data_IF_655696289257
#
_entry.id   IF_655696289257
#
_cell.length_a   1.000
_cell.length_b   1.000
_cell.length_c   1.000
_cell.angle_alpha   90.00
_cell.angle_beta   90.00
_cell.angle_gamma   90.00
#
_symmetry.space_group_name_H-M   'P 1'
#
loop_
_entity.id
_entity.type
_entity.pdbx_description
1 polymer ?
#
# COMPACT_ATOMS: atom_id res chain seq x y z
N UNK A 1 12.01 1.98 -15.20
CA UNK A 1 10.61 1.69 -15.19
C UNK A 1 9.94 2.65 -14.00
N UNK A 2 8.89 3.16 -14.72
CA UNK A 2 7.83 4.00 -14.04
C UNK A 2 6.28 3.52 -13.60
N UNK A 3 6.36 3.43 -12.21
CA UNK A 3 4.92 3.24 -12.17
C UNK A 3 3.64 4.42 -11.65
N UNK A 4 2.55 4.46 -12.18
CA UNK A 4 1.37 5.40 -12.01
C UNK A 4 0.91 4.76 -10.09
N UNK A 5 0.98 5.80 -9.54
CA UNK A 5 -0.73 4.91 -8.33
C UNK A 5 -1.34 5.84 -7.97
N UNK A 6 -2.26 5.64 -7.94
CA UNK A 6 -3.97 6.23 -7.36
C UNK A 6 -4.49 5.41 -6.49
N UNK A 7 -5.62 6.22 -5.72
CA UNK A 7 -5.93 5.73 -4.77
C UNK A 7 -7.33 6.47 -4.12
N UNK A 8 -8.14 6.39 -3.84
CA UNK A 8 -9.50 6.89 -3.17
C UNK A 8 -10.12 7.54 -4.01
N UNK A 9 -10.52 6.70 -5.26
CA UNK A 9 -11.24 7.22 -6.18
C UNK A 9 -12.52 7.85 -5.74
N UNK A 10 -13.41 6.62 -5.05
CA UNK A 10 -14.67 7.18 -4.16
C UNK A 10 -15.96 7.26 -5.21
N UNK A 11 -15.72 6.29 -6.53
CA UNK A 11 -17.20 6.51 -6.94
C UNK A 11 -18.19 6.45 -6.44
N UNK A 12 -19.16 7.04 -6.87
CA UNK A 12 -20.84 7.37 -6.09
C UNK A 12 -20.68 8.37 -5.18
N UNK A 13 -19.51 9.03 -4.41
CA UNK A 13 -19.59 9.63 -3.44
C UNK A 13 -20.28 11.18 -3.86
N UNK A 14 -20.60 11.88 -3.13
CA UNK A 14 -20.93 13.27 -3.20
C UNK A 14 -20.08 14.34 -3.55
N UNK A 15 -18.73 13.92 -3.09
CA UNK A 15 -17.74 14.83 -3.49
C UNK A 15 -16.33 13.95 -4.79
N UNK A 16 -17.27 12.68 -5.35
CA UNK A 16 -16.52 12.42 -6.47
C UNK A 16 -16.31 13.35 -7.34
N UNK A 17 -15.52 13.34 -8.38
CA UNK A 17 -15.10 14.41 -9.73
C UNK A 17 -14.35 13.60 -10.68
N UNK A 18 -15.48 13.21 -11.25
CA UNK A 18 -14.89 12.15 -12.68
C UNK A 18 -14.02 13.29 -13.45
N UNK A 19 -14.51 14.37 -13.86
CA UNK A 19 -13.96 15.17 -14.36
C UNK A 19 -12.15 14.96 -14.07
N UNK A 20 -12.10 14.81 -12.81
CA UNK A 20 -10.27 15.14 -12.28
C UNK A 20 -9.73 13.53 -12.72
N UNK A 21 -10.82 12.46 -12.50
CA UNK A 21 -10.30 10.83 -12.54
C UNK A 21 -10.24 10.88 -14.37
N UNK A 22 -10.73 11.62 -15.19
CA UNK A 22 -10.71 11.62 -16.57
C UNK A 22 -8.80 12.24 -16.61
N UNK A 23 -8.89 13.41 -16.68
CA UNK A 23 -7.78 13.82 -16.51
C UNK A 23 -6.51 13.64 -15.95
N UNK A 24 -6.60 12.75 -14.54
CA UNK A 24 -5.85 11.87 -14.52
C UNK A 24 -5.36 10.60 -14.97
N UNK A 25 -6.40 10.05 -15.68
CA UNK A 25 -6.28 8.46 -16.70
C UNK A 25 -5.51 9.45 -18.15
N UNK A 26 -5.90 10.60 -18.60
CA UNK A 26 -5.39 10.91 -19.52
C UNK A 26 -3.90 11.48 -19.64
N UNK A 27 -3.19 11.92 -18.19
CA UNK A 27 -1.95 12.18 -17.74
C UNK A 27 -1.39 10.81 -17.61
N UNK A 28 -1.99 9.51 -17.09
CA UNK A 28 -1.67 8.69 -16.13
C UNK A 28 -0.60 7.93 -18.13
N UNK A 29 -1.93 7.74 -18.85
CA UNK A 29 -1.25 7.39 -20.14
C UNK A 29 -0.23 7.80 -21.12
N UNK A 30 -0.86 9.20 -20.74
CA UNK A 30 0.77 9.82 -21.86
C UNK A 30 1.62 9.98 -21.34
N UNK A 31 1.82 9.67 -19.47
CA UNK A 31 3.64 9.28 -19.12
C UNK A 31 3.86 7.77 -20.06
N UNK A 32 2.61 6.81 -20.31
CA UNK A 32 2.90 5.77 -20.31
C UNK A 32 3.78 4.71 -19.76
N UNK A 33 2.96 4.62 -17.89
CA UNK A 33 3.43 3.80 -17.03
C UNK A 33 4.42 2.19 -17.29
N UNK A 34 4.84 1.70 -17.06
CA UNK A 34 4.89 0.00 -16.98
C UNK A 34 4.10 -1.08 -15.92
N UNK A 35 3.84 0.07 -14.93
CA UNK A 35 2.67 -0.25 -13.91
C UNK A 35 2.25 0.49 -13.65
N UNK A 36 0.26 0.46 -13.24
CA UNK A 36 -0.73 0.95 -12.40
C UNK A 36 -0.99 0.48 -11.85
N UNK A 37 -0.99 0.64 -10.16
CA UNK A 37 -1.29 0.37 -8.82
C UNK A 37 -2.56 1.59 -8.76
N UNK A 38 -3.60 0.08 -8.05
CA UNK A 38 -4.58 1.23 -7.49
C UNK A 38 -5.03 0.50 -6.18
N UNK A 39 -4.81 1.84 -5.28
CA UNK A 39 -4.49 1.40 -4.07
C UNK A 39 -5.79 1.02 -2.89
N UNK A 40 -6.89 0.95 -3.73
CA UNK A 40 -8.13 0.67 -3.00
C UNK A 40 -8.70 2.23 -3.00
N UNK A 41 -10.14 1.85 -2.33
CA UNK A 41 -11.06 2.86 -2.13
C UNK A 41 -11.82 3.42 -3.56
N UNK A 42 -11.77 2.26 -4.31
CA UNK A 42 -12.48 2.59 -5.88
C UNK A 42 -13.84 3.02 -5.95
N UNK A 43 -14.90 2.22 -4.97
CA UNK A 43 -16.09 2.56 -4.69
C UNK A 43 -16.11 3.93 -3.19
N UNK A 44 -17.42 4.42 -3.50
CA UNK A 44 -17.24 5.01 -1.71
C UNK A 44 -18.33 4.30 -0.42
N UNK A 45 -19.10 3.51 -0.93
CA UNK A 45 -19.93 2.62 -0.34
C UNK A 45 -20.37 1.06 -0.39
N UNK A 46 -19.45 0.53 -1.51
CA UNK A 46 -19.16 -0.83 -2.21
C UNK A 46 -20.77 -1.15 -2.61
N UNK A 47 -21.33 -0.76 -2.87
CA UNK A 47 -22.93 -0.86 -3.78
C UNK A 47 -22.57 -0.96 -5.10
N UNK A 48 -23.47 -1.81 -5.59
CA UNK A 48 -23.10 -2.61 -6.69
C UNK A 48 -23.44 -1.42 -7.99
N UNK A 49 -23.95 -0.71 -7.75
CA UNK A 49 -24.57 0.20 -8.78
C UNK A 49 -23.03 1.12 -9.02
N UNK A 50 -22.20 1.22 -8.10
CA UNK A 50 -21.06 1.58 -7.93
C UNK A 50 -19.56 1.07 -8.91
N UNK A 51 -20.10 -0.63 -9.01
CA UNK A 51 -18.59 -0.77 -9.56
C UNK A 51 -18.87 -0.56 -10.94
N UNK A 52 -19.78 -0.89 -12.01
CA UNK A 52 -19.57 -0.27 -13.26
C UNK A 52 -19.27 0.90 -13.49
N UNK A 53 -19.35 1.50 -13.28
CA UNK A 53 -18.82 2.98 -13.48
C UNK A 53 -17.47 3.43 -13.06
N UNK A 54 -17.02 2.43 -12.12
CA UNK A 54 -15.58 2.22 -11.28
C UNK A 54 -14.46 1.28 -12.37
N UNK A 55 -15.49 0.38 -13.02
CA UNK A 55 -14.81 -0.78 -14.10
C UNK A 55 -14.53 0.13 -15.25
N UNK A 56 -15.60 1.07 -15.64
CA UNK A 56 -15.75 1.61 -17.19
C UNK A 56 -14.86 2.77 -17.00
N UNK A 57 -14.34 3.37 -16.24
CA UNK A 57 -13.52 4.44 -15.78
C UNK A 57 -11.92 3.99 -15.58
N UNK A 58 -11.71 2.90 -14.85
CA UNK A 58 -10.32 2.17 -14.61
C UNK A 58 -9.94 1.10 -16.01
N UNK A 59 -11.20 1.06 -17.42
CA UNK A 59 -10.82 0.55 -18.06
C UNK A 59 -10.38 1.39 -19.74
N UNK A 60 -10.29 3.04 -18.97
CA UNK A 60 -9.94 4.23 -19.68
C UNK A 60 -8.11 3.98 -19.85
N UNK A 61 -7.65 3.30 -18.65
CA UNK A 61 -5.93 3.16 -18.59
C UNK A 61 -6.01 2.67 -19.14
N UNK A 62 -4.43 3.01 -19.93
CA UNK A 62 -3.65 2.05 -21.44
C UNK A 62 -3.02 1.57 -21.04
N UNK A 63 -2.53 1.30 -20.02
CA UNK A 63 -1.42 0.04 -19.16
C UNK A 63 -1.83 -1.05 -19.58
N UNK A 64 -1.08 -1.97 -19.80
CA UNK A 64 -1.57 -3.53 -20.17
C UNK A 64 -1.32 -4.40 -18.31
N UNK A 65 -0.16 -3.78 -17.58
CA UNK A 65 0.00 -4.26 -16.20
C UNK A 65 -1.00 -3.81 -15.15
N UNK A 66 -1.62 -3.68 -14.87
CA UNK A 66 -2.40 -3.29 -13.39
C UNK A 66 -2.59 -3.75 -12.09
N UNK A 67 -2.42 -3.40 -11.05
CA UNK A 67 -2.54 -4.21 -10.02
C UNK A 67 -3.94 -3.30 -9.01
N UNK A 68 -4.71 -3.98 -8.86
CA UNK A 68 -5.29 -3.37 -7.62
C UNK A 68 -5.81 -4.18 -6.10
N UNK A 69 -5.95 -3.50 -5.33
CA UNK A 69 -6.62 -3.99 -4.16
C UNK A 69 -7.62 -3.16 -3.51
N UNK A 70 -8.78 -3.90 -2.95
CA UNK A 70 -9.99 -3.12 -2.11
C UNK A 70 -9.02 -2.11 -1.14
N UNK A 71 -10.09 -1.45 -0.78
CA UNK A 71 -9.95 -0.57 0.47
C UNK A 71 -11.25 -0.54 0.82
N UNK A 72 -11.24 0.36 2.31
CA UNK A 72 -12.27 -0.36 3.28
C UNK A 72 -13.88 0.27 3.04
N UNK A 73 -13.57 1.28 2.14
CA UNK A 73 -15.12 1.26 1.31
C UNK A 73 -15.46 0.64 0.36
N UNK A 74 -14.44 -0.19 -0.36
CA UNK A 74 -14.74 -1.36 -1.23
C UNK A 74 -15.21 -2.74 -0.58
N UNK A 75 -14.87 -2.63 0.50
CA UNK A 75 -15.15 -3.60 1.92
C UNK A 75 -16.60 -3.32 2.42
N UNK A 76 -17.08 -2.32 2.29
CA UNK A 76 -18.73 -2.24 2.82
C UNK A 76 -19.79 -2.47 1.83
N UNK A 77 -20.87 -2.91 3.02
CA UNK A 77 -22.59 -3.07 2.46
C UNK A 77 -21.69 -4.51 1.26
N UNK A 78 -21.36 -5.80 1.78
CA UNK A 78 -21.13 -7.01 0.95
C UNK A 78 -20.02 -7.11 -0.38
N UNK A 79 -19.45 -5.15 -0.17
CA UNK A 79 -18.31 -4.87 -0.99
C UNK A 79 -17.20 -5.31 -1.68
N UNK A 80 -17.03 -6.34 -0.66
CA UNK A 80 -15.63 -7.54 -0.86
C UNK A 80 -16.27 -8.34 -1.83
N UNK A 81 -17.36 -9.29 -1.71
CA UNK A 81 -17.98 -9.93 -2.93
C UNK A 81 -17.78 -9.35 -3.99
N UNK A 82 -18.60 -8.15 -4.36
CA UNK A 82 -18.47 -7.00 -5.12
C UNK A 82 -17.62 -6.83 -6.50
N UNK A 83 -16.65 -6.30 -5.30
CA UNK A 83 -14.80 -6.47 -5.72
C UNK A 83 -14.83 -7.39 -6.59
N UNK A 84 -14.60 -8.89 -5.78
CA UNK A 84 -14.14 -10.17 -6.64
C UNK A 84 -14.81 -10.36 -7.96
N UNK A 85 -16.42 -10.37 -7.86
CA UNK A 85 -16.79 -10.01 -8.85
C UNK A 85 -16.70 -9.62 -10.17
N UNK A 86 -16.29 -8.42 -10.07
CA UNK A 86 -16.13 -7.02 -10.85
C UNK A 86 -14.08 -6.80 -11.20
N UNK A 87 -13.53 -7.29 -10.53
CA UNK A 87 -11.87 -6.68 -10.77
C UNK A 87 -11.04 -8.53 -10.16
N UNK A 88 -11.47 -9.36 -9.85
CA UNK A 88 -11.37 -10.77 -9.47
C UNK A 88 -10.71 -10.41 -8.15
N UNK A 89 -9.39 -11.16 -7.79
CA UNK A 89 -8.95 -11.73 -6.29
C UNK A 89 -8.56 -10.23 -5.28
N UNK A 90 -8.73 -10.10 -4.28
CA UNK A 90 -8.66 -9.36 -3.57
C UNK A 90 -6.69 -8.95 -3.41
N UNK A 91 -6.34 -10.14 -3.14
CA UNK A 91 -5.23 -10.55 -3.10
C UNK A 91 -4.30 -11.44 -4.48
N UNK A 92 -3.34 -10.57 -4.75
CA UNK A 92 -2.52 -11.00 -5.52
C UNK A 92 -0.89 -11.30 -5.46
N UNK A 93 -0.24 -12.41 -6.08
CA UNK A 93 0.70 -11.82 -6.18
C UNK A 93 1.49 -11.86 -7.90
N UNK A 94 2.47 -11.05 -8.57
CA UNK A 94 3.16 -11.11 -9.70
C UNK A 94 4.64 -10.44 -9.74
N UNK A 95 4.86 -11.70 -10.94
CA UNK A 95 6.34 -12.15 -11.06
C UNK A 95 6.16 -11.02 -12.65
N UNK A 96 6.76 -10.00 -12.79
CA UNK A 96 6.93 -9.83 -13.93
C UNK A 96 8.67 -9.10 -14.54
N UNK A 97 8.28 -8.60 -15.78
CA UNK A 97 9.61 -7.72 -15.90
C UNK A 97 9.12 -6.53 -16.59
N UNK A 98 9.67 -5.29 -16.21
CA UNK A 98 8.54 -4.25 -16.53
C UNK A 98 9.53 -3.07 -16.50
N UNK A 99 9.97 -2.54 -17.20
CA UNK A 99 10.84 -1.23 -17.72
C UNK A 99 12.31 -1.85 -17.46
N UNK A 100 12.67 -3.18 -17.63
CA UNK A 100 14.03 -3.54 -17.41
C UNK A 100 14.39 -4.18 -16.44
N UNK A 101 13.51 -4.26 -15.36
CA UNK A 101 13.58 -5.05 -14.09
C UNK A 101 12.33 -6.53 -13.71
N UNK A 102 13.39 -7.10 -12.88
CA UNK A 102 12.23 -8.26 -12.52
C UNK A 102 11.69 -8.17 -11.27
N UNK A 103 10.61 -7.53 -11.48
CA UNK A 103 9.98 -7.39 -9.87
C UNK A 103 8.67 -7.95 -9.75
N UNK A 104 8.68 -8.48 -8.36
CA UNK A 104 8.30 -9.02 -7.64
C UNK A 104 7.18 -8.27 -6.87
N UNK A 105 5.88 -8.65 -7.36
CA UNK A 105 4.58 -7.71 -6.23
C UNK A 105 3.74 -8.64 -5.74
N UNK A 106 3.49 -7.75 -4.50
CA UNK A 106 2.33 -8.89 -3.24
C UNK A 106 1.75 -8.02 -2.83
N UNK A 107 0.18 -7.97 -3.55
CA UNK A 107 -0.95 -7.01 -3.61
C UNK A 107 -1.48 -7.83 -2.33
N UNK A 108 -2.02 -6.88 -1.08
CA UNK A 108 -3.02 -7.54 -0.03
C UNK A 108 -3.95 -6.62 0.16
N UNK A 109 -5.45 -7.30 0.59
CA UNK A 109 -6.93 -6.78 0.83
C UNK A 109 -6.34 -6.30 2.16
N UNK A 110 -6.39 -5.49 2.80
CA UNK A 110 -6.06 -4.99 4.04
C UNK A 110 -7.37 -4.26 4.92
N UNK A 111 -8.95 -4.47 4.27
CA UNK A 111 -9.66 -3.62 4.61
C UNK A 111 -10.53 -5.77 5.71
N UNK A 112 -11.58 -4.56 6.33
CA UNK A 112 -12.37 -5.27 6.82
C UNK A 112 -13.94 -4.93 7.08
N UNK A 113 -14.82 -6.05 6.44
CA UNK A 113 -15.99 -5.51 6.32
C UNK A 113 -16.54 -4.63 6.83
N UNK A 114 -17.41 -3.63 6.58
CA UNK A 114 -17.94 -2.51 7.59
C UNK A 114 -16.91 -2.22 8.53
N UNK A 115 -15.95 -1.93 8.82
CA UNK A 115 -14.58 -1.27 9.38
C UNK A 115 -13.65 -0.16 8.77
N UNK A 116 -13.62 1.21 9.15
CA UNK A 116 -12.40 2.18 8.76
C UNK A 116 -11.30 1.85 9.33
N UNK A 117 -10.92 0.28 10.16
CA UNK A 117 -9.62 0.14 10.67
C UNK A 117 -9.10 -0.85 9.76
N UNK A 118 -8.25 -1.03 9.12
CA UNK A 118 -7.18 -1.92 8.35
C UNK A 118 -6.16 -3.11 9.21
N UNK A 119 -6.55 -4.71 8.61
CA UNK A 119 -5.52 -5.50 9.03
C UNK A 119 -5.48 -6.95 7.87
N UNK A 120 -4.00 -6.81 8.02
CA UNK A 120 -3.58 -8.23 7.06
C UNK A 120 -4.08 -9.61 7.76
N UNK A 121 -3.76 -9.55 8.70
CA UNK A 121 -3.76 -10.54 9.69
C UNK A 121 -2.77 -11.81 9.24
N UNK A 122 -1.91 -12.80 10.34
CA UNK A 122 -0.95 -13.34 10.51
C UNK A 122 -1.45 -14.47 9.68
N UNK A 123 -2.41 -14.95 9.26
CA UNK A 123 -2.60 -15.82 8.51
C UNK A 123 -1.79 -15.95 6.71
N UNK A 124 -1.82 -14.37 6.32
CA UNK A 124 -1.11 -14.26 5.38
C UNK A 124 0.20 -14.10 5.17
N UNK A 125 0.73 -14.04 6.73
CA UNK A 125 2.51 -13.46 6.37
C UNK A 125 2.89 -14.91 5.93
N UNK A 126 3.21 -15.70 6.09
CA UNK A 126 3.93 -17.04 5.00
C UNK A 126 3.49 -16.90 3.55
N UNK A 127 1.81 -16.36 3.13
CA UNK A 127 1.77 -16.24 1.74
C UNK A 127 2.26 -15.07 1.07
N UNK A 128 2.70 -13.90 1.64
CA UNK A 128 3.42 -12.90 1.87
C UNK A 128 4.92 -12.87 0.85
N UNK A 129 5.59 -13.58 2.50
CA UNK A 129 7.04 -14.11 2.28
C UNK A 129 7.51 -14.90 1.02
N UNK A 130 6.29 -15.64 0.53
CA UNK A 130 6.53 -16.78 -0.49
C UNK A 130 6.52 -15.63 -1.62
N UNK A 131 5.48 -14.98 -1.90
CA UNK A 131 5.48 -13.92 -3.07
C UNK A 131 6.48 -13.16 -3.11
N UNK A 132 7.41 -12.93 -2.28
CA UNK A 132 8.77 -11.91 -2.37
C UNK A 132 10.08 -13.29 -2.34
N UNK A 133 10.29 -14.16 -2.29
CA UNK A 133 10.76 -15.29 -2.31
C UNK A 133 11.71 -15.60 -3.85
N UNK A 134 12.83 -15.62 -3.73
CA UNK A 134 13.89 -16.05 -4.91
C UNK A 134 14.08 -14.49 -5.52
N UNK A 135 15.36 -14.33 -6.82
CA UNK A 135 15.57 -12.91 -7.19
C UNK A 135 14.56 -12.29 -7.42
N UNK A 136 14.94 -11.01 -7.51
CA UNK A 136 14.22 -9.58 -8.17
C UNK A 136 14.75 -8.66 -8.11
N UNK A 137 14.42 -7.99 -9.17
CA UNK A 137 15.21 -6.54 -8.63
C UNK A 137 14.30 -5.64 -8.04
N UNK A 138 13.36 -5.58 -7.84
CA UNK A 138 12.07 -4.97 -7.74
C UNK A 138 11.34 -5.58 -6.28
N UNK A 139 11.00 -5.50 -5.43
CA UNK A 139 9.74 -5.59 -4.77
C UNK A 139 9.32 -4.80 -4.37
N UNK A 140 7.81 -5.26 -4.59
CA UNK A 140 6.51 -3.26 -4.13
C UNK A 140 5.51 -4.70 -3.35
N UNK A 141 5.24 -3.99 -2.41
CA UNK A 141 4.24 -4.31 -1.24
C UNK A 141 2.88 -3.04 -1.66
N UNK A 142 2.10 -3.64 -1.77
CA UNK A 142 0.87 -2.99 -2.26
C UNK A 142 -0.54 -3.33 -1.19
N UNK A 143 -1.18 -2.59 -0.23
CA UNK A 143 -2.21 -2.85 0.49
C UNK A 143 -2.66 -1.27 0.63
N UNK A 144 -4.36 -1.20 1.13
CA UNK A 144 -4.91 0.32 1.17
C UNK A 144 -4.85 0.99 2.50
N UNK A 145 -4.05 0.39 3.59
CA UNK A 145 -4.20 1.01 4.78
C UNK A 145 -2.40 1.30 4.84
N UNK A 146 -2.20 2.52 5.37
CA UNK A 146 -0.92 2.71 5.73
C UNK A 146 -0.12 2.22 7.09
N UNK A 147 0.90 2.44 7.25
CA UNK A 147 1.68 0.93 7.84
C UNK A 147 2.53 2.15 9.19
N UNK A 148 2.31 3.39 8.50
CA UNK A 148 3.01 4.45 9.83
C UNK A 148 1.92 5.82 9.72
N UNK A 149 2.11 5.75 10.62
CA UNK A 149 0.63 7.28 10.73
C UNK A 149 1.77 8.73 9.45
N UNK A 150 0.38 9.30 9.21
CA UNK A 150 0.75 10.23 8.68
C UNK A 150 0.41 11.84 9.18
N UNK A 151 1.31 12.34 8.97
CA UNK A 151 1.51 13.44 10.21
C UNK A 151 -0.14 14.40 9.52
N UNK A 152 -0.27 15.26 10.81
CA UNK A 152 -1.74 16.24 10.55
C UNK A 152 -2.76 15.47 10.30
N UNK A 153 -2.55 13.79 9.87
CA UNK A 153 -3.95 13.35 9.64
C UNK A 153 -4.82 12.88 10.38
N UNK A 154 -4.42 12.77 12.15
CA UNK A 154 -5.32 13.48 13.39
C UNK A 154 -5.40 11.70 13.65
N UNK A 155 -6.10 10.87 13.56
CA UNK A 155 -6.07 9.40 14.26
C UNK A 155 -5.57 8.24 13.80
N UNK A 156 -4.79 7.92 15.05
CA UNK A 156 -3.76 6.60 14.90
C UNK A 156 -5.28 5.25 14.71
N UNK A 157 -6.45 5.61 15.01
CA UNK A 157 -7.44 4.05 14.92
C UNK A 157 -7.28 3.83 13.32
N UNK A 158 -7.51 4.82 12.35
CA UNK A 158 -7.72 4.31 10.64
C UNK A 158 -5.62 3.28 10.30
N UNK A 159 -5.27 3.15 11.15
CA UNK A 159 -4.04 2.78 10.80
C UNK A 159 -4.09 0.79 10.48
N UNK A 160 -3.24 0.35 9.70
CA UNK A 160 -2.96 -0.42 10.05
C UNK A 160 -2.58 -1.73 11.48
N UNK A 161 -4.07 -2.33 11.38
CA UNK A 161 -3.77 -2.88 13.78
C UNK A 161 -2.87 -3.44 13.57
N UNK A 162 -1.87 -4.07 12.93
CA UNK A 162 -0.96 -5.29 12.71
C UNK A 162 0.40 -4.65 12.20
N UNK A 163 0.49 -3.20 11.76
CA UNK A 163 1.49 -2.52 11.15
C UNK A 163 2.71 -2.43 11.47
N UNK A 164 2.91 -3.15 12.58
CA UNK A 164 4.28 -3.09 13.26
C UNK A 164 5.09 -4.87 12.97
N UNK A 165 4.02 -5.77 12.94
CA UNK A 165 4.21 -7.07 12.65
C UNK A 165 4.55 -6.98 11.25
N UNK A 166 3.44 -6.02 10.09
CA UNK A 166 3.80 -6.39 8.47
C UNK A 166 5.20 -5.63 8.52
N UNK A 167 5.49 -4.97 8.78
CA UNK A 167 6.79 -3.98 8.04
C UNK A 167 8.12 -5.03 8.98
N UNK A 168 7.68 -4.95 9.98
CA UNK A 168 8.96 -6.06 10.37
C UNK A 168 8.96 -7.83 9.19
N UNK A 169 8.03 -7.91 8.56
CA UNK A 169 7.51 -8.87 7.37
C UNK A 169 8.30 -8.89 6.33
N UNK A 170 7.94 -7.25 5.83
CA UNK A 170 8.27 -6.53 4.49
C UNK A 170 10.06 -6.25 4.34
N UNK A 171 10.48 -5.90 6.19
CA UNK A 171 11.81 -5.94 5.76
C UNK A 171 12.46 -7.23 5.98
N UNK A 172 12.34 -8.27 6.23
CA UNK A 172 13.00 -9.58 6.15
C UNK A 172 12.79 -9.74 4.77
N UNK A 173 11.63 -10.14 3.97
CA UNK A 173 11.10 -9.98 2.87
C UNK A 173 12.60 -8.71 1.56
N UNK A 174 13.05 -8.15 2.49
CA UNK A 174 13.91 -6.83 1.52
C UNK A 174 12.51 -6.18 0.60
N UNK A 175 11.92 -6.25 1.16
CA UNK A 175 10.92 -5.37 -0.11
C UNK A 175 11.43 -3.68 -0.16
N UNK A 176 11.01 -3.39 -1.20
CA UNK A 176 11.80 -1.61 -1.72
C UNK A 176 11.04 -0.74 -1.43
N UNK A 177 9.50 -0.76 -1.86
CA UNK A 177 8.78 -0.47 -1.84
C UNK A 177 6.82 -0.50 -1.05
N UNK A 178 6.39 0.41 -0.69
CA UNK A 178 4.82 0.21 0.03
C UNK A 178 4.13 1.24 -0.90
N UNK A 179 2.90 0.50 -1.37
CA UNK A 179 2.27 1.69 -2.18
C UNK A 179 0.84 1.69 -1.26
N UNK A 180 0.46 2.50 -1.15
CA UNK A 180 -1.12 3.00 -0.08
C UNK A 180 -1.83 3.90 -0.03
N UNK A 181 -2.95 4.10 0.06
CA UNK A 181 -3.75 5.09 0.31
C UNK A 181 -4.86 5.56 1.46
N UNK A 182 -5.81 5.74 1.86
CA UNK A 182 -7.19 5.64 2.88
C UNK A 182 -6.97 7.24 3.64
N UNK A 183 -5.83 7.49 3.92
CA UNK A 183 -5.67 9.09 4.12
C UNK A 183 -5.76 10.52 3.75
N UNK A 184 -6.00 9.92 1.61
CA UNK A 184 -5.90 11.31 0.75
C UNK A 184 -4.98 12.11 1.63
N UNK A 185 -3.73 12.14 1.71
CA UNK A 185 -2.73 12.73 2.30
C UNK A 185 -1.30 12.05 1.59
N UNK A 186 -1.02 12.76 0.23
CA UNK A 186 0.32 12.29 -0.40
C UNK A 186 1.47 12.73 0.86
N UNK A 187 2.14 11.32 1.29
CA UNK A 187 3.28 11.22 1.82
C UNK A 187 4.18 10.17 1.75
N UNK A 188 5.65 10.54 1.93
CA UNK A 188 6.84 9.34 1.75
C UNK A 188 7.53 9.46 3.19
N UNK A 189 7.30 8.09 3.58
CA UNK A 189 8.18 7.97 4.56
C UNK A 189 9.27 6.70 4.11
N UNK A 190 11.00 7.13 4.20
CA UNK A 190 11.77 6.45 4.48
C UNK A 190 12.10 5.74 5.73
N UNK A 191 11.77 4.44 5.70
CA UNK A 191 11.50 3.48 7.03
C UNK A 191 12.20 2.34 6.91
N UNK A 192 13.10 1.78 7.64
CA UNK A 192 13.68 0.41 7.59
C UNK A 192 14.39 -0.54 6.06
N UNK A 193 14.73 0.41 5.61
CA UNK A 193 15.20 -0.01 3.93
C UNK A 193 14.43 0.17 2.95
N UNK A 194 13.00 0.65 3.40
CA UNK A 194 11.74 0.88 2.43
C UNK A 194 11.24 2.35 2.47
N UNK A 195 10.71 2.38 0.89
CA UNK A 195 10.09 4.17 0.72
C UNK A 195 8.54 3.49 0.62
N UNK A 196 7.72 3.92 2.10
CA UNK A 196 6.27 3.94 2.14
C UNK A 196 5.49 5.18 1.46
N UNK A 197 5.24 5.08 0.51
CA UNK A 197 4.60 6.26 -0.42
C UNK A 197 3.16 6.00 -0.65
N UNK A 198 2.45 7.27 0.14
CA UNK A 198 1.40 6.72 0.53
C UNK A 198 0.62 8.00 -0.84
N UNK A 199 -0.30 7.66 -1.32
CA UNK A 199 -1.26 8.52 -2.50
C UNK A 199 -2.32 9.71 -1.82
N UNK A 200 -2.34 10.54 -2.64
CA UNK A 200 -3.79 11.00 -2.18
C UNK A 200 -4.98 11.06 -3.06
N UNK A 201 -6.06 11.11 -2.46
CA UNK A 201 -7.13 11.02 -3.43
C UNK A 201 -6.86 11.32 -4.83
N UNK A 202 -7.37 10.69 -5.73
CA UNK A 202 -7.39 11.09 -7.25
C UNK A 202 -8.49 11.96 -7.69
N UNK A 203 -9.50 11.51 -6.98
CA UNK A 203 -10.42 12.52 -7.79
C UNK A 203 -11.43 12.67 -6.88
N UNK A 204 -11.61 13.36 -5.29
CA UNK A 204 -12.78 13.60 -4.77
C UNK A 204 -11.91 14.72 -4.12
N UNK A 205 -12.83 15.66 -3.75
CA UNK A 205 -12.28 16.66 -2.95
C UNK A 205 -12.40 16.56 -1.11
N UNK A 206 -12.23 15.46 -0.85
CA UNK A 206 -12.32 15.11 0.41
C UNK A 206 -10.82 15.04 0.64
N UNK A 207 -9.88 16.06 0.81
CA UNK A 207 -8.32 16.30 0.69
C UNK A 207 -7.59 15.81 2.27
N UNK A 208 -8.76 15.94 3.36
CA UNK A 208 -8.18 16.02 5.03
C UNK A 208 -7.04 16.91 4.84
N UNK A 209 -7.18 18.09 4.56
CA UNK A 209 -6.29 19.06 4.85
C UNK A 209 -4.69 19.32 3.27
N UNK A 210 -4.61 18.58 2.89
CA UNK A 210 -4.19 18.83 1.30
C UNK A 210 -4.94 19.59 0.44
N UNK A 211 -4.27 20.31 -0.10
CA UNK A 211 -5.06 21.23 -0.80
C UNK A 211 -6.04 20.75 -2.22
N UNK A 212 -5.47 19.63 -2.92
CA UNK A 212 -6.37 18.94 -4.01
C UNK A 212 -5.83 18.08 -3.99
N UNK A 213 -6.83 17.59 -5.03
CA UNK A 213 -6.36 15.85 -5.57
C UNK A 213 -5.18 15.32 -5.90
N UNK A 214 -4.56 14.18 -6.32
CA UNK A 214 -3.23 13.97 -6.22
C UNK A 214 -2.91 12.22 -6.51
N UNK A 215 -2.36 12.27 -7.23
CA UNK A 215 -1.42 10.80 -7.58
C UNK A 215 -0.28 11.13 -7.87
N UNK A 216 0.22 10.13 -7.51
CA UNK A 216 1.93 9.46 -7.83
C UNK A 216 2.80 8.79 -8.75
N UNK A 217 3.16 9.49 -9.33
CA UNK A 217 4.20 8.64 -10.35
C UNK A 217 5.61 8.65 -9.76
N UNK A 218 5.98 7.16 -9.56
CA UNK A 218 7.26 6.63 -9.03
C UNK A 218 8.20 5.89 -10.23
N UNK A 219 9.38 7.14 -10.12
CA UNK A 219 10.08 6.29 -11.15
C UNK A 219 11.46 5.64 -10.63
N UNK A 220 11.40 4.64 -10.85
CA UNK A 220 12.69 3.73 -10.53
C UNK A 220 13.73 3.28 -11.35
N UNK A 221 14.61 4.13 -10.97
CA UNK A 221 15.89 3.59 -11.61
C UNK A 221 16.87 2.70 -11.14
N UNK A 222 18.39 2.75 -11.73
CA UNK A 222 18.82 1.77 -11.36
C UNK A 222 19.60 2.12 -9.87
N UNK A 223 20.06 3.43 -9.53
CA UNK A 223 20.93 4.03 -8.56
C UNK A 223 19.90 4.72 -7.87
N UNK A 224 18.33 4.88 -8.09
CA UNK A 224 17.58 6.25 -7.67
C UNK A 224 16.13 5.88 -7.68
N UNK A 225 15.11 6.35 -6.77
CA UNK A 225 13.83 6.25 -6.98
C UNK A 225 13.53 7.41 -6.99
N UNK A 226 12.63 8.41 -7.71
CA UNK A 226 12.17 9.56 -7.87
C UNK A 226 10.54 9.60 -7.27
N UNK A 227 10.00 10.22 -6.56
CA UNK A 227 8.31 10.42 -6.20
C UNK A 227 8.20 11.40 -6.74
N UNK A 228 6.89 11.47 -7.58
CA UNK A 228 6.38 12.85 -8.24
C UNK A 228 5.19 12.77 -7.84
N UNK A 229 4.45 13.91 -7.58
CA UNK A 229 3.18 13.81 -7.12
C UNK A 229 2.60 15.00 -8.02
N UNK A 230 1.13 14.55 -8.59
CA UNK A 230 0.37 14.87 -9.82
C UNK A 230 -0.68 15.77 -9.39
N UNK A 231 -0.89 16.79 -9.28
CA UNK A 231 -2.21 17.28 -9.69
C UNK A 231 -3.12 16.89 -10.71
N UNK A 232 -4.37 16.54 -10.91
CA UNK A 232 -4.74 16.67 -12.45
C UNK A 232 -5.18 17.52 -13.05
N UNK A 233 -4.94 17.87 -13.80
CA UNK A 233 -5.02 19.21 -14.23
C UNK A 233 -4.05 20.70 -14.10
N UNK A 234 -3.23 20.11 -13.20
CA UNK A 234 -2.43 21.39 -12.16
C UNK A 234 -1.02 21.13 -12.24
N UNK A 235 0.08 21.28 -11.14
CA UNK A 235 1.04 21.14 -10.67
C UNK A 235 1.61 20.20 -10.19
N UNK A 236 3.22 20.02 -10.80
CA UNK A 236 3.77 18.61 -10.50
C UNK A 236 4.71 19.00 -8.97
N UNK A 237 4.97 18.52 -8.36
CA UNK A 237 5.65 18.35 -7.07
C UNK A 237 6.86 17.24 -7.15
N UNK A 238 7.77 17.51 -6.68
CA UNK A 238 8.54 16.14 -6.34
C UNK A 238 8.46 16.16 -4.66
N UNK A 239 7.77 14.54 -4.50
CA UNK A 239 8.14 14.17 -3.23
C UNK A 239 9.49 13.96 -2.63
N UNK A 240 10.41 13.95 -3.35
CA UNK A 240 11.67 13.27 -3.40
C UNK A 240 12.25 12.11 -4.61
N UNK A 241 13.75 12.34 -3.97
CA UNK A 241 14.76 11.28 -4.65
C UNK A 241 15.31 10.99 -3.53
N UNK A 242 15.89 9.46 -3.82
CA UNK A 242 16.19 8.51 -2.65
C UNK A 242 17.22 7.75 -3.46
N UNK A 243 18.42 7.56 -2.79
CA UNK A 243 18.92 6.10 -2.96
C UNK A 243 18.03 4.43 -3.37
N UNK A 244 18.26 4.35 -4.16
CA UNK A 244 17.60 2.56 -4.70
C UNK A 244 18.32 1.63 -3.57
N UNK A 245 18.96 1.37 -3.29
CA UNK A 245 19.87 0.78 -2.15
C UNK A 245 20.40 1.22 -1.36
N UNK A 246 19.58 0.80 0.33
CA UNK A 246 20.15 1.73 0.92
C UNK A 246 21.38 1.30 1.68
N UNK A 247 22.05 1.58 2.08
CA UNK A 247 23.75 1.34 2.66
C UNK A 247 23.40 0.32 3.99
N UNK A 248 24.28 -0.75 3.55
CA UNK A 248 24.26 -2.21 4.09
C UNK A 248 24.05 -1.93 5.89
N UNK A 249 25.04 -0.78 6.22
CA UNK A 249 24.63 -0.23 7.52
C UNK A 249 23.56 -0.28 8.08
N UNK A 250 22.26 0.34 7.35
CA UNK A 250 21.59 0.35 7.95
C UNK A 250 20.45 -0.80 7.79
N UNK A 251 20.57 -1.87 7.09
CA UNK A 251 20.22 -3.39 6.77
C UNK A 251 20.28 -4.17 8.00
N UNK A 252 21.78 -4.32 8.07
CA UNK A 252 22.11 -5.18 8.57
C UNK A 252 21.79 -5.46 10.47
N UNK A 253 20.91 -6.39 10.92
CA UNK A 253 20.97 -6.55 12.09
C UNK A 253 21.74 -7.46 12.69
N UNK A 254 22.57 -7.95 13.61
CA UNK A 254 23.65 -8.86 13.80
C UNK A 254 22.58 -10.09 14.80
N UNK A 255 21.41 -9.52 14.94
CA UNK A 255 20.78 -10.59 15.93
C UNK A 255 19.26 -9.53 15.77
N UNK A 256 18.34 -10.48 14.96
CA UNK A 256 17.10 -9.97 15.03
C UNK A 256 16.03 -10.29 16.21
N UNK A 257 15.51 -8.81 16.48
CA UNK A 257 15.09 -9.61 17.97
C UNK A 257 13.76 -9.83 17.81
N UNK A 258 13.11 -10.14 16.54
CA UNK A 258 11.75 -10.65 16.54
C UNK A 258 11.68 -12.05 15.79
N UNK A 259 12.63 -12.87 15.71
CA UNK A 259 12.87 -14.44 15.83
C UNK A 259 12.51 -14.94 16.78
N UNK A 260 12.49 -14.66 17.84
CA UNK A 260 11.61 -15.12 19.19
C UNK A 260 10.35 -15.23 19.11
N UNK A 261 9.75 -14.20 18.34
CA UNK A 261 7.91 -14.28 18.03
C UNK A 261 8.19 -15.35 16.63
N UNK A 262 9.01 -15.79 15.91
CA UNK A 262 8.60 -16.57 14.65
C UNK A 262 9.15 -18.37 14.76
N UNK A 263 8.87 -18.64 15.78
CA UNK A 263 9.32 -19.91 16.32
C UNK A 263 8.32 -20.07 17.73
N UNK A 264 7.12 -19.67 17.60
CA UNK A 264 5.79 -20.48 18.30
C UNK A 264 6.48 -21.46 19.45
N UNK A 265 7.48 -20.95 20.44
CA UNK A 265 7.75 -21.50 21.83
C UNK A 265 7.26 -20.06 22.73
N UNK A 266 6.87 -21.21 23.88
CA UNK A 266 6.43 -20.35 24.99
C UNK A 266 7.30 -19.20 25.99
N UNK A 267 6.49 -18.11 25.74
CA UNK A 267 7.52 -17.19 26.45
C UNK A 267 7.92 -17.75 28.39
N UNK A 268 9.56 -18.25 27.96
CA UNK A 268 10.13 -17.99 29.36
C UNK A 268 9.90 -17.11 30.17
N UNK A 269 9.11 -17.17 31.36
CA UNK A 269 8.89 -16.11 32.84
C UNK A 269 10.09 -16.21 33.37
N UNK A 270 10.94 -15.14 33.07
CA UNK A 270 12.21 -14.81 33.92
C UNK A 270 11.86 -14.00 34.94
N UNK A 271 11.94 -15.02 36.11
CA UNK A 271 12.08 -14.78 37.28
C UNK A 271 10.39 -15.51 38.45
N UNK A 272 11.19 -16.55 38.67
CA UNK A 272 10.95 -17.77 39.43
C UNK A 272 12.23 -17.37 40.53
N UNK A 273 12.28 -16.76 41.76
CA UNK A 273 13.44 -16.85 42.30
C UNK A 273 12.69 -17.19 43.61
N UNK A 274 12.44 -18.92 44.24
CA UNK A 274 11.73 -19.07 45.38
C UNK A 274 12.81 -18.79 46.40
N UNK A 275 12.87 -17.94 46.64
CA UNK A 275 13.81 -18.01 48.67
C UNK A 275 12.45 -18.61 49.20
N UNK A 276 13.14 -19.91 49.50
CA UNK A 276 12.09 -20.43 50.96
C UNK A 276 12.70 -20.15 52.21
N UNK A 277 11.38 -19.84 52.92
CA UNK A 277 11.50 -18.92 54.20
C UNK A 277 11.90 -20.54 54.98
N UNK A 278 12.04 -21.06 55.73
CA UNK A 278 12.21 -21.91 56.98
C UNK A 278 11.71 -21.07 58.19
N UNK A 279 10.61 -21.24 58.39
CA UNK A 279 10.63 -21.23 59.80
C UNK A 279 10.61 -22.52 61.15
N UNK A 280 11.44 -21.76 62.79
CA UNK A 280 11.61 -22.70 64.05
C UNK A 280 10.75 -23.83 63.94
#
# INVERSE_FOLDING_TARGET
>A
MLIAQISDIHVGSARFRPDLLRIAIEEINAAEPDLVVVAGDITDDGYGDQYPEAQAALAMLACESMVLVPGNHDARNVGDVRFEDTFGSRDSRHRMHLGGLDVAIVAVDSSKPDLDEGQIGREHYAWIAEGFAGAADLRVFVCHHHLVAIPGTGRDRNQLMDAGDVLALLRDCRNDIVLSGHRHVPYLWPIAGMYLIHSGTVSTTRTRGFPDSAYNLVRVADEQIEVELRVPGGVRHSLGRYPRNWPEALTARDADPFTRFSRGGPLANPGGSSTGISSP
#
